data_IF_339577000261
#
_entry.id   IF_339577000261
#
_cell.length_a   1.000
_cell.length_b   1.000
_cell.length_c   1.000
_cell.angle_alpha   90.00
_cell.angle_beta   90.00
_cell.angle_gamma   90.00
#
_symmetry.space_group_name_H-M   'P 1'
#
loop_
_entity.id
_entity.type
_entity.pdbx_description
1 polymer ?
#
# COMPACT_ATOMS: atom_id res chain seq x y z
N UNK A 1 -22.40 -31.03 -9.43
CA UNK A 1 -21.19 -30.89 -9.98
C UNK A 1 -20.09 -30.67 -9.04
N UNK A 2 -19.06 -32.17 -9.43
CA UNK A 2 -17.82 -31.83 -8.32
C UNK A 2 -16.88 -30.89 -9.07
N UNK A 3 -16.66 -29.87 -7.73
CA UNK A 3 -15.84 -28.77 -7.81
C UNK A 3 -14.52 -29.65 -8.84
N UNK A 4 -14.04 -29.65 -9.61
CA UNK A 4 -12.82 -29.86 -10.10
C UNK A 4 -11.69 -29.49 -8.92
N UNK A 5 -10.66 -30.49 -8.91
CA UNK A 5 -9.73 -30.17 -8.20
C UNK A 5 -9.02 -28.93 -7.76
N UNK A 6 -8.62 -28.18 -6.50
CA UNK A 6 -7.78 -26.77 -6.66
C UNK A 6 -6.75 -26.84 -6.99
N UNK A 7 -6.10 -26.58 -7.94
CA UNK A 7 -4.71 -26.76 -8.44
C UNK A 7 -3.85 -27.90 -8.33
N UNK A 8 -2.64 -27.95 -8.53
CA UNK A 8 -1.59 -28.42 -8.30
C UNK A 8 -1.66 -28.61 -6.25
N UNK A 9 -1.63 -29.63 -5.71
CA UNK A 9 -0.51 -29.58 -4.50
C UNK A 9 0.38 -28.79 -4.17
N UNK A 10 0.09 -27.77 -3.89
CA UNK A 10 1.26 -26.81 -3.39
C UNK A 10 2.14 -26.88 -2.22
N UNK A 11 3.27 -27.37 -1.75
CA UNK A 11 3.53 -26.56 -0.04
C UNK A 11 3.21 -25.35 0.14
N UNK A 12 2.98 -24.87 1.12
CA UNK A 12 2.62 -23.38 2.14
C UNK A 12 3.99 -22.61 1.81
N UNK A 13 5.03 -23.41 1.64
CA UNK A 13 6.69 -23.01 1.36
C UNK A 13 6.49 -22.31 0.00
N UNK A 14 5.86 -23.06 -1.00
CA UNK A 14 6.08 -22.53 -2.58
C UNK A 14 4.93 -21.77 -2.95
N UNK A 15 3.92 -21.51 -2.23
CA UNK A 15 2.99 -20.54 -2.02
C UNK A 15 3.09 -19.43 -1.43
N UNK A 16 4.06 -18.99 -0.86
CA UNK A 16 4.38 -17.76 -0.28
C UNK A 16 5.33 -17.32 -1.09
N UNK A 17 6.53 -18.44 -1.68
CA UNK A 17 7.40 -17.95 -2.30
C UNK A 17 6.50 -17.21 -3.70
N UNK A 18 5.37 -17.78 -3.97
CA UNK A 18 4.88 -17.11 -5.22
C UNK A 18 4.24 -15.78 -5.55
N UNK A 19 3.80 -16.17 -4.25
CA UNK A 19 2.79 -14.91 -3.89
C UNK A 19 4.02 -13.53 -3.69
N UNK A 20 5.02 -13.35 -2.60
CA UNK A 20 5.46 -12.57 -2.46
C UNK A 20 6.19 -12.05 -3.40
N UNK A 21 6.71 -13.14 -3.97
CA UNK A 21 7.81 -13.05 -5.48
C UNK A 21 7.07 -12.54 -6.56
N UNK A 22 5.87 -12.93 -6.40
CA UNK A 22 5.76 -11.95 -7.95
C UNK A 22 5.04 -10.58 -7.64
N UNK A 23 4.56 -10.50 -6.48
CA UNK A 23 4.59 -9.09 -5.05
C UNK A 23 5.55 -8.21 -6.01
N UNK A 24 6.93 -8.88 -5.61
CA UNK A 24 8.29 -8.29 -5.14
C UNK A 24 8.50 -8.17 -7.08
N UNK A 25 8.48 -8.25 -7.79
CA UNK A 25 8.46 -8.29 -9.28
C UNK A 25 8.09 -7.28 -9.45
N UNK A 26 6.59 -7.36 -9.16
CA UNK A 26 5.43 -6.39 -10.10
C UNK A 26 6.20 -4.52 -8.96
N UNK A 27 6.50 -4.67 -7.96
CA UNK A 27 6.80 -3.53 -7.02
C UNK A 27 8.46 -3.29 -7.37
N UNK A 28 9.25 -3.96 -7.28
CA UNK A 28 10.59 -4.05 -8.52
C UNK A 28 10.33 -2.88 -9.95
N UNK A 29 8.92 -3.67 -10.82
CA UNK A 29 9.17 -3.48 -11.82
C UNK A 29 8.36 -1.44 -11.96
N UNK A 30 7.54 -1.46 -11.04
CA UNK A 30 7.13 -0.01 -10.08
C UNK A 30 7.92 0.85 -10.59
N UNK A 31 8.99 0.57 -9.45
CA UNK A 31 10.22 1.29 -9.14
C UNK A 31 11.18 1.38 -10.35
N UNK A 32 11.47 0.71 -11.21
CA UNK A 32 12.50 0.87 -12.30
C UNK A 32 11.21 1.68 -13.33
N UNK A 33 10.36 1.64 -13.44
CA UNK A 33 9.47 2.33 -14.61
C UNK A 33 9.40 3.71 -13.71
N UNK A 34 9.58 3.98 -12.74
CA UNK A 34 9.46 5.55 -12.31
C UNK A 34 10.50 6.34 -12.98
N UNK A 35 12.24 5.54 -12.09
CA UNK A 35 13.18 6.15 -12.58
C UNK A 35 13.26 6.15 -14.60
N UNK A 36 12.92 5.21 -15.13
CA UNK A 36 13.02 5.10 -16.03
C UNK A 36 12.30 6.02 -16.96
N UNK A 37 11.54 6.58 -16.35
CA UNK A 37 10.22 7.84 -17.32
C UNK A 37 11.22 8.98 -16.72
N UNK A 38 11.39 9.05 -15.48
CA UNK A 38 11.96 10.05 -15.54
C UNK A 38 13.58 10.27 -15.97
N UNK A 39 14.43 9.25 -16.10
CA UNK A 39 15.04 9.62 -17.47
C UNK A 39 15.12 9.71 -18.51
N UNK A 40 14.12 9.53 -19.02
CA UNK A 40 13.66 9.97 -20.58
C UNK A 40 13.14 10.91 -20.75
N UNK A 41 13.44 12.46 -19.55
CA UNK A 41 12.52 13.62 -19.64
C UNK A 41 13.62 14.38 -19.32
N UNK A 42 13.49 15.76 -20.98
CA UNK A 42 14.48 16.40 -20.95
C UNK A 42 13.96 17.28 -20.14
N UNK A 43 12.33 17.83 -19.44
CA UNK A 43 11.84 18.81 -18.63
C UNK A 43 10.88 17.86 -17.38
N UNK A 44 11.49 17.91 -16.23
CA UNK A 44 11.25 16.85 -14.81
C UNK A 44 10.33 16.97 -14.41
N UNK A 45 9.70 18.62 -14.42
CA UNK A 45 8.82 19.66 -14.03
C UNK A 45 7.33 19.10 -14.37
N UNK A 46 6.91 18.47 -15.32
CA UNK A 46 5.63 17.88 -15.93
C UNK A 46 5.04 17.49 -16.00
N UNK A 47 4.23 17.07 -14.57
CA UNK A 47 3.17 15.30 -14.51
C UNK A 47 2.63 15.60 -16.00
N UNK A 48 2.65 14.48 -16.22
CA UNK A 48 1.47 14.03 -17.24
C UNK A 48 0.87 13.38 -16.58
N UNK A 49 -0.10 14.02 -16.16
CA UNK A 49 -1.55 13.78 -15.59
C UNK A 49 -2.51 13.13 -16.69
N UNK A 50 -2.65 13.60 -17.85
CA UNK A 50 -3.51 12.35 -18.90
C UNK A 50 -3.15 10.92 -18.81
N UNK A 51 -1.71 10.92 -19.29
CA UNK A 51 -1.09 9.56 -19.48
C UNK A 51 -1.28 8.38 -18.43
N UNK A 52 -0.95 9.68 -17.06
CA UNK A 52 -1.07 8.70 -15.82
C UNK A 52 -2.82 8.31 -15.73
N UNK A 53 -3.74 8.99 -15.99
CA UNK A 53 -4.95 8.97 -15.59
C UNK A 53 -5.62 8.36 -16.45
N UNK A 54 -5.33 8.16 -18.16
CA UNK A 54 -5.80 7.22 -19.07
C UNK A 54 -5.13 5.61 -18.26
N UNK A 55 -4.37 5.53 -17.83
CA UNK A 55 -3.42 3.95 -17.74
C UNK A 55 -4.06 3.64 -16.30
N UNK A 56 -4.38 4.45 -15.22
CA UNK A 56 -5.24 4.39 -13.78
C UNK A 56 -6.27 4.17 -14.00
N UNK A 57 -7.45 4.45 -14.91
CA UNK A 57 -8.95 4.31 -15.58
C UNK A 57 -8.47 2.66 -15.87
N UNK A 58 -7.98 2.89 -17.00
CA UNK A 58 -7.29 1.35 -18.04
C UNK A 58 -7.19 1.06 -17.12
N UNK A 59 -6.24 0.18 -15.71
CA UNK A 59 -5.76 -0.81 -15.00
C UNK A 59 -6.79 -1.16 -14.14
N UNK A 60 -7.35 -0.20 -13.62
CA UNK A 60 -8.56 -0.18 -12.53
C UNK A 60 -10.14 -0.83 -13.46
N UNK A 61 -10.46 -0.30 -14.21
CA UNK A 61 -11.67 -0.83 -15.02
C UNK A 61 -11.02 -2.56 -15.41
N UNK A 62 -10.00 -2.66 -15.85
CA UNK A 62 -9.52 -4.44 -16.05
C UNK A 62 -9.85 -4.57 -14.51
N UNK A 63 -9.08 -4.44 -13.84
CA UNK A 63 -9.14 -5.09 -12.25
C UNK A 63 -10.48 -4.80 -11.97
N UNK A 64 -11.30 -4.19 -12.11
CA UNK A 64 -12.67 -4.34 -11.58
C UNK A 64 -13.62 -5.07 -12.14
N UNK A 65 -13.45 -5.58 -13.70
CA UNK A 65 -14.01 -6.51 -14.85
C UNK A 65 -13.26 -8.01 -13.87
N UNK A 66 -11.98 -8.18 -13.85
CA UNK A 66 -11.59 -9.17 -13.44
C UNK A 66 -11.93 -9.73 -12.24
N UNK A 67 -12.16 -8.96 -10.83
CA UNK A 67 -12.01 -9.33 -10.20
C UNK A 67 -13.63 -10.10 -9.68
N UNK A 68 -14.73 -9.88 -10.59
CA UNK A 68 -15.99 -9.91 -10.56
C UNK A 68 -16.21 -11.02 -11.78
N UNK A 69 -15.48 -11.88 -12.48
CA UNK A 69 -15.48 -12.58 -13.37
C UNK A 69 -14.63 -13.79 -12.62
N UNK A 70 -15.29 -14.35 -11.89
CA UNK A 70 -14.89 -15.61 -11.63
C UNK A 70 -14.23 -16.71 -12.17
N UNK A 71 -14.96 -16.77 -13.67
CA UNK A 71 -14.48 -17.97 -14.80
C UNK A 71 -12.73 -17.32 -15.19
N UNK A 72 -12.66 -15.96 -15.45
CA UNK A 72 -11.14 -15.78 -15.54
C UNK A 72 -10.77 -15.94 -14.97
N UNK A 73 -10.62 -15.83 -14.14
CA UNK A 73 -9.50 -16.05 -12.34
C UNK A 73 -9.14 -17.32 -12.78
N UNK A 74 -10.07 -18.40 -12.75
CA UNK A 74 -9.92 -20.00 -12.71
C UNK A 74 -8.67 -19.96 -13.69
N UNK A 75 -8.62 -19.49 -14.85
CA UNK A 75 -8.37 -20.07 -15.98
C UNK A 75 -6.87 -19.83 -16.38
N UNK A 76 -5.79 -20.59 -15.96
CA UNK A 76 -4.35 -20.36 -16.28
C UNK A 76 -4.13 -20.99 -17.75
N UNK A 77 -3.27 -19.83 -18.24
CA UNK A 77 -2.42 -18.98 -18.20
C UNK A 77 -3.22 -17.59 -17.47
N UNK A 78 -4.26 -17.26 -18.21
CA UNK A 78 -4.58 -16.26 -18.38
C UNK A 78 -5.68 -15.30 -17.27
N UNK A 79 -5.37 -15.98 -15.83
CA UNK A 79 -5.15 -15.21 -14.86
C UNK A 79 -3.88 -14.25 -14.44
N UNK A 80 -2.91 -14.66 -15.03
CA UNK A 80 -1.38 -14.02 -14.71
C UNK A 80 -1.17 -13.03 -15.52
N UNK A 81 -1.87 -13.68 -17.00
CA UNK A 81 -1.76 -12.74 -18.30
C UNK A 81 -2.21 -11.01 -17.96
N UNK A 82 -3.58 -11.57 -17.31
CA UNK A 82 -4.67 -10.24 -17.00
C UNK A 82 -4.06 -9.40 -15.65
N UNK A 83 -3.24 -10.35 -14.48
CA UNK A 83 -2.53 -9.34 -13.49
C UNK A 83 -1.75 -8.78 -13.49
N UNK A 84 -1.05 -9.55 -14.90
CA UNK A 84 0.76 -8.40 -14.94
C UNK A 84 -0.09 -7.36 -15.96
N UNK A 85 -0.98 -7.19 -17.01
CA UNK A 85 -1.43 -6.34 -17.91
C UNK A 85 -2.34 -4.97 -16.28
N UNK A 86 -2.65 -5.80 -15.57
CA UNK A 86 -3.30 -4.69 -14.56
C UNK A 86 -1.79 -4.34 -13.59
N UNK A 87 -0.88 -5.00 -13.35
CA UNK A 87 -0.07 -3.83 -12.64
C UNK A 87 1.14 -3.77 -13.68
N UNK A 88 1.28 -3.51 -14.77
CA UNK A 88 1.48 -2.60 -15.43
C UNK A 88 1.00 -1.59 -15.55
N UNK A 89 -0.05 -1.45 -16.32
CA UNK A 89 -0.71 -0.34 -16.14
C UNK A 89 -1.10 0.73 -14.97
N UNK A 90 -1.14 0.18 -14.13
CA UNK A 90 -0.87 0.89 -12.70
C UNK A 90 0.59 1.10 -12.49
N UNK A 91 1.56 0.65 -12.90
CA UNK A 91 2.99 1.07 -12.29
C UNK A 91 3.35 2.00 -13.13
N UNK A 92 3.02 1.66 -14.70
CA UNK A 92 3.26 2.84 -15.72
C UNK A 92 2.48 4.14 -15.29
N UNK A 93 1.09 4.23 -14.66
CA UNK A 93 0.16 5.53 -14.32
C UNK A 93 0.93 5.69 -13.16
N UNK A 94 1.79 4.92 -12.13
CA UNK A 94 2.34 5.71 -10.85
C UNK A 94 3.39 6.69 -11.44
N UNK A 95 4.42 6.12 -12.34
CA UNK A 95 5.59 6.72 -12.75
C UNK A 95 5.16 7.98 -14.08
N UNK A 96 3.89 7.71 -14.39
CA UNK A 96 3.54 9.20 -14.98
C UNK A 96 3.09 10.13 -13.79
N UNK A 97 2.51 9.95 -12.62
CA UNK A 97 2.30 10.80 -11.93
C UNK A 97 3.38 11.80 -11.04
N UNK A 98 3.61 10.46 -10.65
CA UNK A 98 5.29 10.89 -9.94
C UNK A 98 6.79 11.12 -10.59
N UNK A 99 6.46 12.08 -10.87
CA UNK A 99 7.83 12.31 -11.96
C UNK A 99 8.99 12.76 -11.32
N UNK A 100 8.96 13.78 -10.50
CA UNK A 100 9.80 14.39 -9.54
C UNK A 100 10.58 13.35 -8.09
N UNK A 101 12.01 12.90 -9.08
CA UNK A 101 12.34 11.41 -7.60
C UNK A 101 13.33 12.78 -7.23
N UNK A 102 13.30 12.77 -5.81
CA UNK A 102 14.46 12.78 -5.06
C UNK A 102 15.31 12.03 -4.51
N UNK A 103 16.31 12.04 -4.29
CA UNK A 103 17.32 11.06 -3.56
C UNK A 103 17.14 10.79 -2.15
N UNK A 104 15.96 10.70 -1.87
CA UNK A 104 15.16 10.34 -0.57
C UNK A 104 14.02 9.41 -0.97
N UNK A 105 13.78 9.26 -2.53
CA UNK A 105 12.67 8.61 -3.39
C UNK A 105 12.90 6.88 -2.57
N UNK A 106 14.08 6.23 -2.48
CA UNK A 106 14.83 5.10 -2.25
C UNK A 106 14.30 4.57 -0.45
N UNK A 107 14.47 5.36 0.39
CA UNK A 107 14.01 5.55 1.58
C UNK A 107 12.58 5.55 1.94
N UNK A 108 11.79 6.12 1.00
CA UNK A 108 10.92 5.93 0.82
C UNK A 108 10.01 4.60 0.60
N UNK A 109 10.34 4.26 -0.37
CA UNK A 109 10.76 2.69 -1.22
C UNK A 109 10.70 1.67 -0.04
N UNK A 110 11.97 1.98 0.97
CA UNK A 110 12.52 1.23 1.34
C UNK A 110 11.42 1.04 3.02
N UNK A 111 10.85 2.56 3.40
CA UNK A 111 10.15 2.41 4.34
C UNK A 111 8.52 1.71 4.25
N UNK A 112 7.87 2.21 2.77
CA UNK A 112 7.47 1.42 2.64
C UNK A 112 7.15 -0.19 2.75
N UNK A 113 8.09 -0.59 2.43
CA UNK A 113 8.45 -1.89 2.06
C UNK A 113 8.57 -2.88 3.38
N UNK A 114 9.36 -1.88 4.05
CA UNK A 114 10.08 -2.61 5.62
C UNK A 114 8.54 -2.28 6.41
N UNK A 115 7.54 -1.43 6.63
CA UNK A 115 6.14 -1.26 7.05
C UNK A 115 5.52 -2.62 6.29
N UNK A 116 5.12 -2.96 5.12
CA UNK A 116 4.68 -4.30 4.85
C UNK A 116 5.08 -5.47 4.89
N UNK A 117 6.11 -5.77 5.15
CA UNK A 117 7.05 -6.94 5.59
C UNK A 117 6.75 -6.88 7.28
N UNK A 118 7.18 -5.68 7.89
CA UNK A 118 6.67 -6.03 9.59
C UNK A 118 5.30 -6.44 9.79
N UNK A 119 4.34 -5.72 9.07
CA UNK A 119 3.06 -5.82 9.46
C UNK A 119 2.29 -6.86 8.85
N UNK A 120 2.62 -7.51 7.70
CA UNK A 120 2.31 -8.61 6.84
C UNK A 120 3.23 -10.22 7.81
N UNK A 121 4.52 -10.25 8.12
CA UNK A 121 5.04 -11.04 9.55
C UNK A 121 4.14 -10.76 10.37
N UNK A 122 3.35 -9.65 11.19
CA UNK A 122 2.79 -9.89 12.20
C UNK A 122 1.41 -10.86 11.92
N UNK A 123 0.76 -10.64 10.56
CA UNK A 123 -0.40 -10.79 10.23
C UNK A 123 -0.02 -12.89 9.85
N UNK A 124 0.82 -12.99 10.02
CA UNK A 124 1.49 -14.26 9.78
C UNK A 124 1.12 -14.90 10.78
N UNK A 125 1.41 -14.63 12.17
CA UNK A 125 2.02 -15.27 13.26
C UNK A 125 0.62 -15.03 14.26
N UNK A 126 -0.46 -15.21 13.85
CA UNK A 126 -2.05 -15.30 14.81
C UNK A 126 -1.78 -16.66 15.18
N UNK A 127 -2.11 -15.81 16.53
CA UNK A 127 -2.36 -17.07 18.16
C UNK A 127 -3.65 -17.82 17.44
N UNK A 128 -3.20 -19.21 17.81
CA UNK A 128 -4.78 -20.10 18.03
C UNK A 128 -5.57 -19.80 18.75
N UNK A 129 -5.52 -19.18 19.62
CA UNK A 129 -6.56 -18.65 20.53
C UNK A 129 -7.26 -17.83 20.20
N UNK A 130 -6.89 -16.84 19.56
CA UNK A 130 -7.98 -15.50 19.24
C UNK A 130 -8.44 -15.47 17.53
N UNK A 131 -9.42 -15.07 17.77
CA UNK A 131 -10.05 -14.94 16.28
C UNK A 131 -9.23 -13.84 15.32
N UNK A 132 -9.23 -14.02 14.09
CA UNK A 132 -8.65 -13.26 13.15
C UNK A 132 -8.87 -11.34 13.29
N UNK A 133 -10.31 -11.38 13.66
CA UNK A 133 -10.69 -10.16 13.61
C UNK A 133 -9.95 -9.37 15.30
N UNK A 134 -9.93 -9.90 16.20
CA UNK A 134 -9.36 -9.81 17.84
C UNK A 134 -8.39 -9.71 17.38
N UNK A 135 -7.73 -10.58 17.09
CA UNK A 135 -6.21 -10.32 16.72
C UNK A 135 -5.47 -8.97 16.20
N UNK A 136 -6.02 -8.74 15.03
CA UNK A 136 -6.05 -7.60 14.47
C UNK A 136 -6.42 -6.18 14.74
N UNK A 137 -7.38 -6.71 15.57
CA UNK A 137 -7.91 -4.61 16.65
C UNK A 137 -6.48 -4.78 17.34
N UNK A 138 -6.54 -5.83 18.01
CA UNK A 138 -5.75 -5.74 19.34
C UNK A 138 -3.54 -5.35 18.41
N UNK A 139 -3.46 -5.70 17.52
CA UNK A 139 -2.04 -5.43 17.44
C UNK A 139 -2.26 -4.11 16.58
N UNK A 140 -3.22 -3.51 16.05
CA UNK A 140 -3.15 -2.19 15.60
C UNK A 140 -3.86 -1.16 16.74
N UNK A 141 -4.48 -1.45 17.59
CA UNK A 141 -4.38 -0.66 18.60
C UNK A 141 -2.91 -0.41 19.58
N UNK A 142 -2.01 -1.71 19.50
CA UNK A 142 -1.16 -1.00 19.93
C UNK A 142 0.36 -0.85 18.77
N UNK A 143 0.28 -0.72 18.01
CA UNK A 143 0.61 -0.24 16.71
C UNK A 143 0.45 1.55 16.67
N UNK A 144 -1.16 2.02 17.04
CA UNK A 144 -1.64 3.07 17.33
C UNK A 144 -1.02 3.90 18.64
N UNK A 145 -1.32 3.50 20.25
CA UNK A 145 -0.60 3.80 21.09
C UNK A 145 1.03 3.73 20.92
N UNK A 146 2.40 2.59 20.33
CA UNK A 146 3.21 3.04 20.14
C UNK A 146 3.67 4.03 19.25
N UNK A 147 2.77 4.75 17.90
CA UNK A 147 3.15 5.26 17.51
C UNK A 147 2.73 6.93 18.32
N UNK A 148 2.02 6.87 19.06
CA UNK A 148 1.71 7.87 19.52
C UNK A 148 2.51 8.23 20.21
N UNK A 149 3.15 7.56 21.50
CA UNK A 149 4.12 7.48 22.32
C UNK A 149 5.49 7.89 21.72
N UNK A 150 5.68 7.79 20.77
CA UNK A 150 6.64 7.64 19.40
C UNK A 150 6.62 9.16 19.07
N UNK A 151 5.49 9.53 18.53
CA UNK A 151 4.87 11.43 18.34
C UNK A 151 5.40 11.89 19.38
N UNK A 152 4.81 11.95 20.77
CA UNK A 152 5.21 12.39 21.79
C UNK A 152 6.37 12.80 22.13
N UNK A 153 7.02 11.43 21.94
CA UNK A 153 8.68 11.74 22.45
C UNK A 153 9.41 12.86 21.45
N UNK A 154 9.24 12.39 20.25
CA UNK A 154 9.76 13.34 18.96
C UNK A 154 9.12 14.89 19.14
N UNK A 155 8.27 15.08 20.02
CA UNK A 155 7.48 16.88 20.37
C UNK A 155 8.41 17.47 21.03
N UNK A 156 8.78 16.04 22.21
CA UNK A 156 9.21 17.04 23.22
C UNK A 156 10.91 17.35 22.92
N UNK A 157 11.34 16.12 21.77
CA UNK A 157 12.97 16.25 21.43
C UNK A 157 13.31 17.11 20.41
N UNK A 158 12.11 17.15 19.52
CA UNK A 158 12.05 18.00 18.02
C UNK A 158 12.80 19.42 18.75
N UNK A 159 13.71 20.55 17.90
CA UNK A 159 13.47 21.87 18.48
C UNK A 159 12.31 22.59 17.20
N UNK A 160 11.71 21.82 16.32
CA UNK A 160 11.17 22.68 14.97
C UNK A 160 9.74 22.38 14.90
N UNK A 161 9.07 23.27 14.66
CA UNK A 161 7.29 22.27 14.32
C UNK A 161 7.26 21.82 13.00
N UNK A 162 8.26 22.43 11.68
CA UNK A 162 8.32 21.48 10.65
C UNK A 162 7.94 19.99 10.36
N UNK A 163 9.62 19.24 10.80
CA UNK A 163 9.59 18.01 11.52
C UNK A 163 8.47 17.43 12.22
N UNK A 164 7.52 17.80 13.15
CA UNK A 164 6.77 17.38 14.06
C UNK A 164 5.79 16.76 12.69
N UNK A 165 5.27 17.88 12.25
CA UNK A 165 4.31 17.55 11.22
C UNK A 165 4.86 16.42 10.22
N UNK A 166 5.98 16.59 9.74
CA UNK A 166 6.40 14.82 9.04
C UNK A 166 6.15 14.09 9.51
N UNK A 167 7.02 13.77 10.97
CA UNK A 167 6.60 12.61 11.65
C UNK A 167 5.30 12.47 11.45
N UNK A 168 4.17 13.24 11.85
CA UNK A 168 2.56 12.61 12.17
C UNK A 168 2.12 12.47 10.53
N UNK A 169 2.58 12.67 9.66
CA UNK A 169 2.05 11.88 8.55
C UNK A 169 2.86 10.63 8.40
N UNK A 170 3.73 10.50 8.60
CA UNK A 170 4.47 9.18 8.27
C UNK A 170 3.92 8.12 9.48
N UNK A 171 3.62 8.79 11.02
CA UNK A 171 3.08 8.12 11.91
C UNK A 171 1.26 7.47 11.03
N UNK A 172 0.94 8.55 10.60
CA UNK A 172 -0.97 7.95 9.94
C UNK A 172 -0.68 7.11 9.18
N UNK A 173 0.80 7.03 8.20
CA UNK A 173 0.53 6.13 7.50
C UNK A 173 0.41 4.52 8.08
N UNK A 174 1.81 4.79 8.99
CA UNK A 174 1.71 3.58 9.88
C UNK A 174 0.92 2.66 10.71
N UNK A 175 -0.18 3.75 11.33
CA UNK A 175 -1.29 3.81 11.89
C UNK A 175 -2.51 3.06 11.04
N UNK A 176 -2.32 3.39 9.68
CA UNK A 176 -3.21 2.87 8.36
C UNK A 176 -3.02 1.81 7.81
N UNK A 177 -1.54 1.75 7.62
CA UNK A 177 -1.02 0.32 7.05
C UNK A 177 -1.09 -0.80 7.97
N UNK A 178 -1.07 -0.77 9.13
CA UNK A 178 -0.87 -1.90 10.17
C UNK A 178 -2.52 -2.36 10.25
N UNK A 179 -3.66 -2.12 10.19
CA UNK A 179 -4.97 -3.19 10.13
C UNK A 179 -5.21 -3.44 8.71
N UNK A 180 -4.65 -2.66 7.66
CA UNK A 180 -4.93 -2.89 6.31
C UNK A 180 -3.99 -4.39 5.87
N UNK A 181 -2.86 -4.58 6.25
CA UNK A 181 -1.50 -5.27 5.96
C UNK A 181 -1.88 -6.82 6.60
N UNK A 182 -2.29 -6.65 7.66
CA UNK A 182 -2.22 -7.84 9.31
C UNK A 182 -4.12 -8.71 8.63
N UNK A 183 -4.81 -7.47 8.04
CA UNK A 183 -5.79 -8.17 7.19
C UNK A 183 -5.52 -8.94 5.86
N UNK A 184 -5.50 -8.46 5.52
CA UNK A 184 -4.80 -8.92 3.74
C UNK A 184 -4.35 -10.27 4.44
N UNK A 185 -3.33 -10.15 4.91
CA UNK A 185 -2.57 -11.46 5.27
C UNK A 185 -3.18 -12.91 5.68
N UNK A 186 -4.15 -12.34 6.65
CA UNK A 186 -5.18 -13.13 7.48
C UNK A 186 -6.25 -13.66 6.32
N UNK A 187 -6.54 -13.04 5.32
CA UNK A 187 -7.70 -13.38 4.05
C UNK A 187 -6.61 -14.58 3.03
N UNK A 188 -5.45 -13.95 2.73
CA UNK A 188 -4.35 -14.79 2.11
C UNK A 188 -4.42 -15.94 2.82
N UNK A 189 -4.17 -16.27 4.15
CA UNK A 189 -3.81 -17.94 4.60
C UNK A 189 -5.34 -18.06 4.86
N UNK A 190 -6.71 -17.76 4.66
CA UNK A 190 -7.76 -18.15 4.78
C UNK A 190 -8.30 -18.45 6.16
N UNK A 191 -8.03 -17.90 6.97
CA UNK A 191 -8.22 -17.54 8.54
C UNK A 191 -9.29 -17.02 8.56
N UNK A 192 -9.93 -16.04 7.64
CA UNK A 192 -11.22 -15.47 7.95
C UNK A 192 -12.48 -16.10 7.29
N UNK A 193 -12.29 -17.01 5.98
CA UNK A 193 -13.23 -17.77 5.66
C UNK A 193 -13.29 -19.09 5.55
N UNK A 194 -11.84 -19.68 5.78
CA UNK A 194 -11.54 -21.20 6.10
C UNK A 194 -11.04 -21.47 4.82
N UNK A 195 -10.99 -21.11 3.71
CA UNK A 195 -10.60 -21.13 2.52
C UNK A 195 -9.40 -20.09 1.49
N UNK A 196 -8.41 -21.14 1.45
CA UNK A 196 -7.11 -20.63 1.07
C UNK A 196 -7.09 -20.38 -0.61
N UNK A 197 -7.01 -18.85 -1.14
CA UNK A 197 -7.21 -18.54 -2.29
C UNK A 197 -5.99 -19.19 -3.37
N UNK A 198 -5.96 -20.77 -3.21
CA UNK A 198 -4.24 -20.62 -3.93
C UNK A 198 -4.98 -20.29 -5.35
N UNK A 199 -6.05 -20.39 -5.84
CA UNK A 199 -5.65 -19.85 -8.02
C UNK A 199 -5.56 -18.38 -8.13
N UNK A 200 -5.71 -17.68 -6.50
CA UNK A 200 -6.14 -16.41 -6.50
C UNK A 200 -4.47 -15.19 -6.40
N UNK A 201 -3.49 -16.30 -6.04
CA UNK A 201 -2.59 -15.65 -6.00
C UNK A 201 -1.87 -14.57 -6.98
N UNK A 202 -2.07 -14.97 -8.24
CA UNK A 202 -1.46 -13.26 -9.01
C UNK A 202 -2.48 -12.38 -8.44
N UNK A 203 -3.54 -12.75 -8.70
CA UNK A 203 -4.44 -11.20 -7.83
C UNK A 203 -4.20 -10.55 -6.97
N UNK A 204 -4.08 -12.02 -5.62
CA UNK A 204 -3.18 -11.16 -4.41
C UNK A 204 -2.21 -10.46 -4.45
N UNK A 205 -1.06 -10.63 -5.18
CA UNK A 205 0.42 -10.41 -5.75
C UNK A 205 0.28 -8.49 -6.56
N UNK A 206 -1.11 -8.74 -7.06
CA UNK A 206 -1.53 -7.30 -7.63
C UNK A 206 -2.19 -6.57 -6.41
N UNK A 207 -2.68 -6.93 -5.56
CA UNK A 207 -3.15 -6.19 -4.08
C UNK A 207 -2.19 -5.68 -3.48
N UNK A 208 -1.35 -6.57 -3.31
CA UNK A 208 -0.28 -6.04 -2.93
C UNK A 208 0.22 -5.07 -3.59
N UNK A 209 0.51 -4.93 -4.97
CA UNK A 209 1.18 -3.58 -5.91
C UNK A 209 0.54 -2.21 -5.39
N UNK A 210 -1.16 -2.79 -5.21
CA UNK A 210 -1.82 -1.59 -5.27
C UNK A 210 -1.76 -0.89 -3.83
N UNK A 211 -1.47 -1.83 -3.18
CA UNK A 211 -0.64 -1.23 -1.28
C UNK A 211 0.30 -0.95 -1.42
N UNK A 212 1.11 -1.06 -1.95
CA UNK A 212 2.46 -0.19 -2.29
C UNK A 212 2.27 0.94 -2.82
N UNK A 213 1.74 0.91 -4.14
CA UNK A 213 1.53 2.18 -4.80
C UNK A 213 0.81 3.07 -3.49
N UNK A 214 -0.21 2.98 -3.24
CA UNK A 214 -1.08 3.82 -2.90
C UNK A 214 -0.11 4.32 -1.43
N UNK A 215 0.44 3.42 -0.84
CA UNK A 215 1.58 3.67 0.60
C UNK A 215 2.48 4.76 -0.60
N UNK A 216 3.21 4.29 -1.19
CA UNK A 216 4.79 4.72 -1.66
C UNK A 216 3.47 6.56 -1.91
N UNK A 217 2.70 6.78 -3.39
CA UNK A 217 2.24 8.01 -3.14
C UNK A 217 1.68 8.76 -1.81
N UNK A 218 1.54 7.83 -1.18
CA UNK A 218 1.23 8.97 0.34
C UNK A 218 2.17 9.25 1.16
N UNK A 219 3.65 8.52 0.84
CA UNK A 219 4.93 9.24 1.46
C UNK A 219 5.76 10.33 0.51
N UNK A 220 5.16 10.01 -1.11
CA UNK A 220 5.74 10.85 -2.18
C UNK A 220 5.21 12.49 -1.98
N UNK A 221 3.68 12.62 -1.20
CA UNK A 221 3.09 13.09 -0.72
C UNK A 221 3.06 13.86 0.59
N UNK A 222 4.12 13.93 1.60
CA UNK A 222 4.16 14.01 2.88
C UNK A 222 4.39 15.38 3.52
N UNK A 223 5.20 16.09 1.94
CA UNK A 223 5.23 18.08 1.97
C UNK A 223 4.15 18.44 1.97
N UNK A 224 3.54 17.79 0.75
CA UNK A 224 2.04 18.90 0.34
C UNK A 224 0.72 18.54 1.82
N UNK A 225 0.57 16.94 1.97
CA UNK A 225 0.23 16.85 3.28
C UNK A 225 0.17 18.14 4.51
N UNK A 226 1.81 17.96 5.03
CA UNK A 226 1.97 18.54 6.04
C UNK A 226 1.95 20.26 6.15
N UNK A 227 2.26 20.58 4.35
CA UNK A 227 1.64 22.33 4.33
C UNK A 227 0.15 22.23 4.79
N UNK A 228 -0.39 21.06 3.67
CA UNK A 228 -2.25 21.20 4.15
C UNK A 228 -2.72 21.42 5.90
N UNK A 229 -1.81 20.35 6.44
CA UNK A 229 -2.40 20.40 8.15
C UNK A 229 -1.64 21.62 8.79
N UNK A 230 -0.82 22.80 8.02
CA UNK A 230 -0.33 23.69 8.77
C UNK A 230 -1.22 24.54 8.49
N UNK A 231 -1.29 24.82 7.06
CA UNK A 231 -2.65 25.86 6.67
C UNK A 231 -4.07 25.79 7.79
N UNK A 232 -4.35 24.82 7.63
CA UNK A 232 -5.86 24.02 8.10
C UNK A 232 -5.73 24.37 9.85
N UNK A 233 -4.29 24.08 10.40
CA UNK A 233 -4.03 24.47 11.75
C UNK A 233 -4.24 26.03 12.08
N UNK A 234 -3.32 26.14 11.40
CA UNK A 234 -3.48 28.23 11.88
C UNK A 234 -4.70 28.81 11.02
N UNK A 235 -5.57 28.34 10.60
CA UNK A 235 -6.91 28.57 10.32
C UNK A 235 -8.00 28.43 11.52
N UNK A 236 -7.93 27.45 11.69
CA UNK A 236 -8.53 26.72 13.03
C UNK A 236 -8.08 27.37 14.33
N UNK A 237 -7.41 27.95 14.63
CA UNK A 237 -6.65 28.79 15.60
C UNK A 237 -6.98 30.22 15.29
N UNK A 238 -7.28 30.85 14.41
CA UNK A 238 -7.54 31.84 14.09
C UNK A 238 -9.18 31.96 14.42
N UNK A 239 -10.05 30.79 13.64
CA UNK A 239 -10.85 30.50 13.98
C UNK A 239 -11.62 30.81 15.81
N UNK A 240 -10.87 30.12 16.36
CA UNK A 240 -10.73 30.08 18.01
C UNK A 240 -10.63 31.16 18.36
N UNK A 241 -9.58 32.14 18.17
CA UNK A 241 -9.08 33.05 18.53
C UNK A 241 -10.54 34.23 18.64
N UNK A 242 -11.28 34.05 17.43
CA UNK A 242 -12.26 34.70 17.03
C UNK A 242 -13.32 34.57 18.25
N UNK A 243 -13.42 32.96 18.57
CA UNK A 243 -15.45 32.91 19.28
C UNK A 243 -14.90 33.36 20.46
N UNK A 244 -13.37 33.18 21.29
CA UNK A 244 -13.01 33.78 22.69
C UNK A 244 -13.20 35.12 23.10
N UNK A 245 -13.02 36.20 21.34
CA UNK A 245 -13.22 37.52 22.21
C UNK A 245 -14.87 37.61 21.67
N UNK A 246 -15.69 36.82 21.61
CA UNK A 246 -17.19 37.52 21.55
C UNK A 246 -17.70 37.28 23.04
#
# INVERSE_FOLDING_TARGET
MSDPPRGLPQSLRNYYLQLFGAALAYILFAVIMLHAIEATREHPAERNSLAALILYVLGLGIFLIYVNILWLRRKYPVNWAVCTTIAVALSLGNAFLLIAQDPTTLVHVLEVIALMCIFGSLGSWQPRHLSPVRYATIVSFGVLLLTGIALVLVYFISKGKVDIMLYLVHGLLTVAMCPLMIFQVLVFNGLIWGVRPILDIPLCSVILLMDFLAAYTFVDADDEIAHAFEILSESNLHRMGRMLDT
#
